data_IF_946555168791
#
_entry.id   IF_946555168791
#
_cell.length_a   1.000
_cell.length_b   1.000
_cell.length_c   1.000
_cell.angle_alpha   90.00
_cell.angle_beta   90.00
_cell.angle_gamma   90.00
#
_symmetry.space_group_name_H-M   'P 1'
#
loop_
_entity.id
_entity.type
_entity.pdbx_description
1 polymer ?
#
# COMPACT_ATOMS: atom_id res chain seq x y z
N UNK A 1 -14.77 -9.63 -1.37
CA UNK A 1 -13.70 -8.66 -1.44
C UNK A 1 -12.80 -8.64 -1.15
N UNK A 2 -12.61 -8.73 0.30
CA UNK A 2 -11.24 -8.72 0.98
C UNK A 2 -10.40 -10.17 0.30
N UNK A 3 -11.16 -11.35 0.72
CA UNK A 3 -10.15 -12.54 -0.58
C UNK A 3 -9.97 -12.48 -1.61
N UNK A 4 -10.49 -11.58 -2.46
CA UNK A 4 -9.96 -11.20 -3.71
C UNK A 4 -8.67 -10.27 -3.92
N UNK A 5 -8.52 -9.57 -2.91
CA UNK A 5 -7.50 -8.49 -2.37
C UNK A 5 -6.58 -9.49 -1.95
N UNK A 6 -6.88 -10.70 -1.26
CA UNK A 6 -6.18 -10.96 -0.30
C UNK A 6 -4.91 -12.25 -1.54
N UNK A 7 -5.91 -12.78 -2.71
CA UNK A 7 -5.29 -13.33 -4.39
C UNK A 7 -4.77 -12.40 -4.72
N UNK A 8 -5.10 -11.06 -4.81
CA UNK A 8 -5.15 -10.42 -5.88
C UNK A 8 -3.18 -10.11 -5.50
N UNK A 9 -3.13 -9.65 -4.02
CA UNK A 9 -1.84 -9.28 -3.32
C UNK A 9 -1.05 -10.42 -3.66
N UNK A 10 -1.11 -11.62 -3.73
CA UNK A 10 -0.22 -12.53 -3.94
C UNK A 10 0.01 -12.86 -5.47
N UNK A 11 -0.44 -12.51 -6.18
CA UNK A 11 -0.96 -12.58 -7.85
C UNK A 11 -0.44 -11.78 -8.46
N UNK A 12 -1.12 -10.43 -8.69
CA UNK A 12 -0.58 -9.24 -9.00
C UNK A 12 0.46 -7.89 -8.03
N UNK A 13 0.67 -8.44 -7.10
CA UNK A 13 1.44 -7.56 -6.04
C UNK A 13 0.78 -6.51 -5.20
N UNK A 14 1.76 -5.68 -5.47
CA UNK A 14 1.04 -4.27 -4.31
C UNK A 14 0.41 -3.76 -5.73
N UNK A 15 0.38 -3.52 -6.83
CA UNK A 15 -0.33 -2.59 -7.60
C UNK A 15 -2.01 -3.46 -7.98
N UNK A 16 -2.21 -4.76 -8.10
CA UNK A 16 -3.38 -5.52 -8.14
C UNK A 16 -4.19 -5.47 -6.87
N UNK A 17 -3.62 -5.63 -5.55
CA UNK A 17 -4.13 -4.98 -4.02
C UNK A 17 -4.73 -3.83 -4.38
N UNK A 18 -3.80 -2.88 -4.42
CA UNK A 18 -4.25 -1.32 -4.61
C UNK A 18 -5.68 -1.43 -5.75
N UNK A 19 -5.42 -1.83 -6.93
CA UNK A 19 -6.99 -2.12 -7.68
C UNK A 19 -7.77 -2.68 -7.00
N UNK A 20 -7.92 -3.59 -6.05
CA UNK A 20 -9.25 -3.97 -5.79
C UNK A 20 -9.85 -3.20 -4.53
N UNK A 21 -8.49 -2.79 -3.80
CA UNK A 21 -8.88 -1.52 -2.74
C UNK A 21 -9.88 -0.30 -3.49
N UNK A 22 -8.94 0.13 -4.74
CA UNK A 22 -10.00 1.35 -5.50
C UNK A 22 -11.39 1.14 -5.97
N UNK A 23 -11.68 -0.31 -6.33
CA UNK A 23 -12.77 -0.82 -7.26
C UNK A 23 -14.11 -0.56 -6.19
N UNK A 24 -13.28 -1.11 -4.22
CA UNK A 24 -14.37 -1.13 -3.83
C UNK A 24 -14.67 0.03 -3.17
N UNK A 25 -13.59 0.91 -3.19
CA UNK A 25 -14.39 2.42 -2.72
C UNK A 25 -15.18 2.98 -4.00
N UNK A 26 -14.74 2.67 -4.86
CA UNK A 26 -16.05 2.88 -5.94
C UNK A 26 -17.09 2.63 -6.01
N UNK A 27 -17.12 1.43 -5.48
CA UNK A 27 -18.34 0.63 -5.38
C UNK A 27 -19.75 0.90 -3.91
N UNK A 28 -18.43 1.12 -2.64
CA UNK A 28 -18.96 2.10 -1.90
C UNK A 28 -19.52 3.40 -2.32
N UNK A 29 -18.69 4.29 -3.52
CA UNK A 29 -19.37 5.65 -3.28
C UNK A 29 -20.90 5.29 -4.48
N UNK A 30 -21.06 4.40 -4.95
CA UNK A 30 -21.89 4.32 -6.42
C UNK A 30 -23.16 3.17 -6.20
N UNK A 31 -22.49 2.07 -5.31
CA UNK A 31 -23.65 1.08 -5.13
C UNK A 31 -23.74 1.39 -3.74
N UNK A 32 -23.85 1.89 -2.66
CA UNK A 32 -23.99 1.35 -1.48
C UNK A 32 -25.13 0.64 -0.83
N UNK A 33 -26.25 0.98 -1.27
CA UNK A 33 -27.20 -0.10 -0.86
C UNK A 33 -27.39 -1.36 -1.51
N UNK A 34 -26.43 -1.86 -2.40
CA UNK A 34 -26.47 -2.84 -3.63
C UNK A 34 -25.37 -3.96 -2.41
N UNK A 35 -24.57 -3.29 -1.79
CA UNK A 35 -23.23 -4.16 -1.57
C UNK A 35 -23.97 -4.92 -0.20
N UNK A 36 -23.46 -6.05 -0.27
CA UNK A 36 -23.47 -7.50 0.75
C UNK A 36 -22.06 -7.42 1.68
N UNK A 37 -22.44 -7.88 3.10
CA UNK A 37 -23.72 -7.98 3.89
C UNK A 37 -24.44 -6.42 3.34
N UNK A 38 -26.38 -6.51 3.38
CA UNK A 38 -26.83 -5.37 3.76
C UNK A 38 -26.16 -4.69 5.27
N UNK A 39 -26.54 -3.59 5.34
CA UNK A 39 -26.68 -2.98 6.68
C UNK A 39 -27.81 -2.88 7.46
N UNK A 40 -27.98 -3.75 8.41
CA UNK A 40 -29.21 -3.77 9.18
C UNK A 40 -28.94 -2.37 9.98
N UNK A 41 -29.27 -2.65 11.39
CA UNK A 41 -30.07 -1.81 12.61
C UNK A 41 -28.45 -0.90 12.84
N UNK A 42 -27.16 -2.21 13.16
CA UNK A 42 -26.24 -1.83 13.72
C UNK A 42 -25.26 -1.65 12.89
N UNK A 43 -25.11 -2.01 11.60
CA UNK A 43 -23.92 -2.04 10.57
C UNK A 43 -22.73 -3.63 10.79
N UNK A 44 -23.01 -4.29 11.48
CA UNK A 44 -21.70 -4.52 11.91
C UNK A 44 -21.54 -6.19 11.24
N UNK A 45 -22.53 -6.31 10.91
CA UNK A 45 -21.90 -7.22 9.19
C UNK A 45 -21.10 -6.56 8.73
N UNK A 46 -21.38 -6.02 8.24
CA UNK A 46 -20.30 -5.01 7.03
C UNK A 46 -19.06 -4.51 7.37
N UNK A 47 -19.18 -3.63 8.70
CA UNK A 47 -17.65 -3.26 9.49
C UNK A 47 -17.38 -4.70 9.76
N UNK A 48 -17.57 -5.76 9.67
CA UNK A 48 -16.67 -6.89 9.73
C UNK A 48 -16.15 -7.47 8.77
N UNK A 49 -16.91 -7.24 7.72
CA UNK A 49 -16.95 -7.89 6.08
C UNK A 49 -15.54 -6.83 5.55
N UNK A 50 -15.57 -5.43 6.14
CA UNK A 50 -14.64 -4.22 5.86
C UNK A 50 -13.24 -4.72 6.55
N UNK A 51 -13.39 -4.93 7.85
CA UNK A 51 -12.48 -5.08 8.44
C UNK A 51 -11.02 -6.71 8.58
N UNK A 52 -11.78 -7.53 6.94
CA UNK A 52 -11.04 -8.03 6.68
C UNK A 52 -10.20 -7.33 5.43
N UNK A 53 -10.22 -6.64 5.13
CA UNK A 53 -9.09 -5.90 4.10
C UNK A 53 -8.01 -5.65 5.38
N UNK A 54 -8.36 -5.52 6.32
CA UNK A 54 -7.21 -5.22 7.44
C UNK A 54 -6.90 -6.68 8.55
N UNK A 55 -7.13 -7.68 7.96
CA UNK A 55 -6.33 -9.22 8.67
C UNK A 55 -4.82 -9.28 8.57
N UNK A 56 -4.26 -9.30 10.18
CA UNK A 56 -3.15 -9.05 10.27
C UNK A 56 -2.14 -10.15 9.41
N UNK A 57 -3.08 -11.39 9.21
CA UNK A 57 -2.07 -12.71 8.78
C UNK A 57 -2.31 -12.93 7.50
N UNK A 58 -3.72 -12.71 7.19
CA UNK A 58 -3.39 -12.57 5.45
C UNK A 58 -3.30 -12.02 4.54
N UNK A 59 -3.38 -10.45 5.01
CA UNK A 59 -3.20 -8.94 4.14
C UNK A 59 -1.53 -8.16 5.05
N UNK A 60 -1.82 -7.70 6.25
CA UNK A 60 -0.65 -6.89 6.68
C UNK A 60 0.59 -7.77 6.38
N UNK A 61 0.43 -8.78 7.14
CA UNK A 61 1.96 -9.54 6.94
C UNK A 61 2.22 -9.97 5.55
N UNK A 62 1.10 -10.59 4.75
CA UNK A 62 1.57 -10.67 3.44
C UNK A 62 2.35 -9.17 2.52
N UNK A 63 1.51 -8.13 2.82
CA UNK A 63 2.02 -6.54 1.97
C UNK A 63 3.30 -6.48 2.33
N UNK A 64 3.50 -6.20 3.91
CA UNK A 64 5.08 -6.11 4.52
C UNK A 64 6.21 -7.47 3.81
N UNK A 65 5.48 -8.28 3.25
CA UNK A 65 6.69 -8.85 2.31
C UNK A 65 6.99 -8.54 1.15
N UNK A 66 5.91 -8.04 0.53
CA UNK A 66 5.82 -8.13 -1.12
C UNK A 66 6.62 -6.77 -1.59
N UNK A 67 7.45 -7.00 -2.79
CA UNK A 67 8.41 -6.56 -3.52
C UNK A 67 7.66 -4.95 -3.59
N UNK A 68 8.72 -4.32 -2.98
CA UNK A 68 7.85 -2.40 -3.64
C UNK A 68 8.88 -2.51 -4.87
N UNK A 69 10.30 -2.77 -4.78
CA UNK A 69 10.94 -3.10 -5.93
C UNK A 69 11.33 -4.33 -6.36
N UNK A 70 12.21 -4.82 -7.37
CA UNK A 70 13.16 -5.96 -7.92
C UNK A 70 13.58 -5.27 -8.95
N UNK A 71 14.76 -5.94 -9.10
CA UNK A 71 16.14 -5.64 -9.86
C UNK A 71 16.72 -6.92 -10.34
N UNK A 72 16.55 -7.89 -11.51
CA UNK A 72 17.18 -8.69 -11.88
C UNK A 72 18.48 -8.91 -11.10
N UNK A 73 19.51 -8.11 -11.12
CA UNK A 73 20.87 -8.33 -9.87
C UNK A 73 20.77 -7.48 -8.66
N UNK A 74 20.04 -6.99 -8.34
CA UNK A 74 20.31 -6.08 -6.86
C UNK A 74 18.93 -6.88 -6.38
N UNK A 75 17.94 -7.91 -7.00
CA UNK A 75 16.83 -8.65 -6.27
C UNK A 75 15.92 -7.97 -6.29
N UNK A 76 14.98 -8.06 -5.01
CA UNK A 76 13.85 -7.75 -4.52
C UNK A 76 13.53 -7.25 -2.94
N UNK A 77 13.11 -6.00 -3.25
CA UNK A 77 13.25 -5.70 -1.58
C UNK A 77 11.89 -5.12 -1.35
N UNK A 78 11.32 -5.82 0.09
CA UNK A 78 9.68 -5.04 0.86
C UNK A 78 9.98 -4.26 1.66
N UNK A 79 9.01 -3.65 2.39
CA UNK A 79 8.90 -2.55 3.26
C UNK A 79 9.59 -3.45 4.48
N UNK A 80 9.33 -4.71 5.02
CA UNK A 80 9.69 -5.26 5.84
C UNK A 80 11.80 -5.71 5.82
N UNK A 81 12.18 -5.60 4.82
CA UNK A 81 13.69 -4.86 4.65
C UNK A 81 13.93 -3.97 5.02
N UNK A 82 13.36 -2.87 4.19
CA UNK A 82 13.40 -1.09 5.01
C UNK A 82 13.62 -1.15 6.49
N UNK A 83 12.55 -1.68 6.75
CA UNK A 83 12.02 -1.90 8.69
C UNK A 83 13.18 -2.49 9.11
N UNK A 84 13.71 -3.51 8.93
CA UNK A 84 15.02 -4.23 9.43
C UNK A 84 16.31 -3.11 9.19
N UNK A 85 16.55 -2.86 8.27
CA UNK A 85 17.69 -1.56 7.56
C UNK A 85 17.59 -0.47 8.17
N UNK A 86 16.65 0.09 8.91
CA UNK A 86 16.37 1.02 9.73
C UNK A 86 16.25 1.03 11.54
N UNK A 87 16.66 -0.06 11.84
CA UNK A 87 16.23 -0.63 12.80
C UNK A 87 14.81 -0.62 13.90
N UNK A 88 13.55 -0.76 12.54
CA UNK A 88 12.33 -1.01 13.53
C UNK A 88 12.19 -1.67 14.07
N UNK A 89 12.70 -3.18 13.03
CA UNK A 89 12.22 -4.67 13.09
C UNK A 89 13.66 -5.32 12.93
N UNK A 90 13.54 -6.22 13.91
CA UNK A 90 14.56 -7.43 14.01
C UNK A 90 14.57 -8.04 13.10
N UNK A 91 15.63 -8.67 12.16
CA UNK A 91 15.94 -9.52 11.83
C UNK A 91 15.00 -11.14 11.73
N UNK A 92 14.89 -12.17 11.36
CA UNK A 92 14.61 -13.59 11.63
C UNK A 92 15.66 -14.21 10.78
N UNK A 93 15.36 -15.25 10.90
CA UNK A 93 16.33 -16.07 10.39
C UNK A 93 15.50 -16.78 8.63
N UNK A 94 14.52 -16.09 8.84
CA UNK A 94 13.82 -16.03 7.72
C UNK A 94 13.74 -15.21 6.91
N UNK A 95 14.37 -14.22 7.01
CA UNK A 95 14.78 -12.98 6.37
C UNK A 95 16.12 -13.13 5.45
N UNK A 96 17.18 -14.00 5.82
CA UNK A 96 18.58 -13.97 5.58
C UNK A 96 19.17 -12.91 5.86
N UNK A 97 20.41 -12.87 5.23
CA UNK A 97 21.06 -11.70 5.41
C UNK A 97 20.61 -10.19 5.56
N UNK A 98 20.52 -9.65 6.23
CA UNK A 98 19.58 -8.34 6.12
C UNK A 98 20.47 -7.38 5.03
N UNK A 99 19.13 -6.95 3.99
CA UNK A 99 19.63 -5.90 3.26
C UNK A 99 20.74 -4.70 3.50
N UNK A 100 21.62 -4.41 2.92
CA UNK A 100 22.41 -3.29 3.83
C UNK A 100 21.59 -2.09 3.08
N UNK A 101 21.47 -0.24 3.71
CA UNK A 101 20.55 0.99 3.43
C UNK A 101 21.48 1.34 2.02
N UNK A 102 22.43 0.90 2.00
CA UNK A 102 23.32 0.95 0.34
C UNK A 102 22.59 0.58 -0.94
N UNK A 103 22.04 -1.03 -0.78
CA UNK A 103 21.62 -2.31 -1.22
C UNK A 103 20.11 -1.23 -1.64
N UNK A 104 19.33 -1.27 -0.62
CA UNK A 104 18.15 -0.62 -0.77
C UNK A 104 18.22 0.89 -1.07
N UNK A 105 18.96 1.70 -1.22
CA UNK A 105 19.39 2.63 -2.04
C UNK A 105 19.48 2.06 -3.54
N UNK A 106 20.53 1.52 -3.76
CA UNK A 106 20.66 1.12 -5.32
C UNK A 106 19.57 0.48 -5.98
N UNK A 107 18.85 -0.70 -5.23
CA UNK A 107 17.80 -0.85 -6.11
C UNK A 107 16.41 0.44 -6.26
N UNK A 108 16.19 1.28 -5.48
CA UNK A 108 15.39 2.38 -5.81
C UNK A 108 15.90 2.86 -6.80
N UNK A 109 17.25 3.45 -6.85
CA UNK A 109 17.52 4.52 -7.55
C UNK A 109 17.81 3.60 -9.12
N UNK A 110 17.82 2.11 -9.33
CA UNK A 110 17.68 1.53 -10.22
C UNK A 110 16.46 1.42 -11.08
N UNK A 111 15.68 1.36 -9.99
CA UNK A 111 14.12 1.12 -10.76
C UNK A 111 13.68 1.79 -11.72
N UNK A 112 13.01 1.90 -13.01
CA UNK A 112 12.88 2.56 -13.67
C UNK A 112 11.48 3.57 -13.39
N UNK A 113 11.50 5.03 -14.03
CA UNK A 113 10.23 6.03 -13.42
C UNK A 113 9.17 5.14 -13.70
N UNK A 114 8.88 4.72 -14.59
CA UNK A 114 7.50 3.76 -15.23
C UNK A 114 7.27 2.41 -14.16
N UNK A 115 8.34 2.07 -13.31
CA UNK A 115 7.49 1.15 -11.91
C UNK A 115 7.57 2.05 -11.09
N UNK A 116 8.10 3.20 -10.40
CA UNK A 116 7.68 3.56 -9.36
C UNK A 116 6.38 4.37 -8.86
N UNK A 117 6.40 5.36 -10.22
CA UNK A 117 5.18 6.79 -10.50
C UNK A 117 3.80 6.17 -10.53
N UNK A 118 3.52 4.89 -11.19
CA UNK A 118 2.35 4.47 -11.45
C UNK A 118 1.79 3.50 -9.83
N UNK A 119 2.76 2.27 -9.73
CA UNK A 119 2.82 2.07 -8.34
C UNK A 119 2.38 3.13 -6.87
N UNK A 120 3.36 3.96 -6.58
CA UNK A 120 2.66 5.54 -5.66
C UNK A 120 1.53 6.03 -6.43
N UNK A 121 1.26 6.52 -7.57
CA UNK A 121 -0.26 6.66 -7.74
C UNK A 121 -1.59 5.50 -7.44
N UNK A 122 -1.28 4.32 -7.66
CA UNK A 122 -2.19 3.19 -7.31
C UNK A 122 -2.18 3.36 -5.70
N UNK A 123 -1.07 3.07 -5.14
CA UNK A 123 -1.13 3.12 -3.64
C UNK A 123 -1.57 4.39 -2.96
N UNK A 124 -1.47 5.71 -3.46
CA UNK A 124 -2.45 6.97 -3.36
C UNK A 124 -3.85 6.84 -3.50
N UNK A 125 -4.62 6.18 -5.03
CA UNK A 125 -6.04 5.77 -4.89
C UNK A 125 -6.39 5.08 -3.97
N UNK A 126 -5.45 3.81 -3.99
CA UNK A 126 -6.14 2.79 -2.54
C UNK A 126 -6.51 3.62 -1.14
N UNK A 127 -5.56 3.98 -1.08
CA UNK A 127 -5.83 5.01 0.57
C UNK A 127 -6.99 6.15 0.67
N UNK A 128 -7.06 7.05 -0.66
CA UNK A 128 -8.31 7.68 -0.56
C UNK A 128 -9.43 6.63 -0.62
N UNK A 129 -9.43 5.65 -1.69
CA UNK A 129 -10.64 4.72 -1.25
C UNK A 129 -10.99 3.77 -0.43
N UNK A 130 -10.13 3.63 0.82
CA UNK A 130 -10.09 3.23 1.89
C UNK A 130 -10.30 4.33 3.04
N UNK A 131 -10.46 5.52 2.63
CA UNK A 131 -11.16 7.26 3.22
C UNK A 131 -12.17 7.05 3.01
N UNK A 132 -12.80 7.19 1.79
CA UNK A 132 -14.07 7.05 0.98
C UNK A 132 -14.78 6.02 2.27
N UNK A 133 -14.53 4.55 1.92
CA UNK A 133 -15.47 3.58 2.62
C UNK A 133 -15.52 3.80 4.24
N UNK A 134 -14.27 4.30 4.75
CA UNK A 134 -14.52 4.47 6.38
C UNK A 134 -15.79 5.62 6.25
N UNK A 135 -15.39 6.83 6.02
CA UNK A 135 -16.47 8.01 5.71
C UNK A 135 -17.80 7.45 5.33
N UNK A 136 -18.28 6.86 4.22
CA UNK A 136 -19.45 6.87 3.61
C UNK A 136 -20.07 5.94 4.87
N UNK A 137 -19.18 4.82 5.86
CA UNK A 137 -20.12 3.70 7.03
C UNK A 137 -20.04 4.74 7.82
N UNK A 138 -19.17 5.65 8.40
CA UNK A 138 -19.13 6.80 9.41
C UNK A 138 -20.60 7.62 9.55
N UNK A 139 -20.86 8.06 8.18
CA UNK A 139 -21.96 9.07 7.84
C UNK A 139 -23.43 8.72 7.39
N UNK A 140 -23.43 7.18 7.18
CA UNK A 140 -24.60 6.66 6.62
C UNK A 140 -25.30 6.15 8.06
N UNK A 141 -24.34 5.28 8.88
CA UNK A 141 -24.39 4.75 9.87
C UNK A 141 -24.43 4.84 11.63
N UNK A 142 -23.57 5.99 11.84
CA UNK A 142 -22.70 6.75 12.80
C UNK A 142 -21.14 6.04 13.30
N UNK A 143 -20.57 7.12 13.82
CA UNK A 143 -19.21 7.12 14.16
C UNK A 143 -18.95 5.35 14.60
N UNK A 144 -19.38 4.67 15.20
CA UNK A 144 -19.23 3.60 15.41
C UNK A 144 -19.12 2.13 14.12
N UNK A 145 -20.08 2.60 13.15
CA UNK A 145 -20.14 1.75 11.66
C UNK A 145 -18.69 1.76 11.34
N UNK A 146 -18.02 2.77 11.47
CA UNK A 146 -16.22 2.60 10.52
C UNK A 146 -15.83 1.60 10.90
N UNK A 147 -14.65 1.15 9.86
CA UNK A 147 -14.44 -0.31 9.94
C UNK A 147 -12.59 0.20 10.80
N UNK A 148 -12.18 -0.62 11.25
CA UNK A 148 -10.80 -0.50 11.83
C UNK A 148 -9.64 -1.07 10.43
N UNK A 149 -9.56 0.02 9.50
CA UNK A 149 -8.63 -0.12 8.46
C UNK A 149 -7.61 0.80 8.69
N UNK A 150 -7.24 1.47 9.68
CA UNK A 150 -5.92 2.32 10.06
C UNK A 150 -4.79 1.45 10.19
N UNK A 151 -4.63 0.19 10.40
CA UNK A 151 -3.21 -0.60 10.45
C UNK A 151 -2.93 -0.55 8.93
N UNK A 152 -4.00 -0.87 8.23
CA UNK A 152 -3.76 -0.94 6.29
C UNK A 152 -3.26 -0.10 5.79
N UNK A 153 -3.94 1.74 6.20
CA UNK A 153 -3.82 2.54 5.45
C UNK A 153 -2.62 3.02 6.25
N UNK A 154 -2.16 2.75 7.13
CA UNK A 154 -0.49 3.12 7.46
C UNK A 154 0.39 2.39 6.74
N UNK A 155 0.42 1.38 6.49
CA UNK A 155 1.20 0.50 5.73
C UNK A 155 1.30 0.79 4.55
N UNK A 156 0.18 1.23 3.60
CA UNK A 156 0.28 1.71 2.71
C UNK A 156 0.74 3.27 2.02
N UNK A 157 0.67 3.81 3.40
CA UNK A 157 1.42 5.24 3.64
C UNK A 157 2.97 5.17 3.84
N UNK A 158 3.16 3.75 4.29
CA UNK A 158 4.91 3.74 4.73
C UNK A 158 5.23 3.25 3.29
N UNK A 159 4.94 3.06 2.50
CA UNK A 159 5.19 2.25 1.01
C UNK A 159 5.38 3.18 0.20
N UNK A 160 4.10 4.17 0.09
CA UNK A 160 3.60 5.11 -0.54
C UNK A 160 4.66 6.47 -0.48
N UNK A 161 5.24 6.40 0.83
CA UNK A 161 6.83 7.29 1.21
C UNK A 161 7.84 7.31 0.70
N UNK A 162 8.61 5.94 0.54
CA UNK A 162 9.47 5.48 -0.10
C UNK A 162 9.34 5.64 -1.34
N UNK A 163 8.17 5.43 -2.06
CA UNK A 163 8.17 5.44 -3.47
C UNK A 163 8.39 7.20 -4.11
N UNK A 164 7.51 8.03 -3.03
CA UNK A 164 7.64 9.23 -3.57
C UNK A 164 8.96 10.29 -2.97
N UNK A 165 9.69 9.53 -1.87
CA UNK A 165 10.66 10.46 -1.24
C UNK A 165 11.78 9.96 -2.40
N UNK A 166 11.73 8.60 -3.00
CA UNK A 166 12.38 8.50 -4.38
C UNK A 166 12.26 9.47 -5.49
N UNK A 167 11.01 9.46 -6.15
CA UNK A 167 10.77 10.37 -7.08
C UNK A 167 10.95 11.57 -6.75
N UNK A 168 10.65 12.13 -5.49
CA UNK A 168 11.17 13.80 -5.18
C UNK A 168 12.60 14.04 -5.46
N UNK A 169 13.69 13.10 -5.18
CA UNK A 169 15.17 13.10 -5.30
C UNK A 169 15.26 13.10 -6.38
N UNK A 170 14.93 12.35 -7.49
CA UNK A 170 15.30 12.59 -8.87
C UNK A 170 14.65 13.73 -9.60
N UNK A 171 13.38 14.16 -9.07
CA UNK A 171 13.40 15.46 -9.88
C UNK A 171 14.26 16.64 -9.38
N UNK A 172 14.76 16.89 -8.35
CA UNK A 172 15.63 17.33 -7.65
C UNK A 172 17.00 17.42 -8.36
N UNK A 173 17.49 15.89 -8.74
CA UNK A 173 19.02 15.87 -9.16
C UNK A 173 18.74 16.85 -10.65
N UNK A 174 17.13 16.39 -11.23
CA UNK A 174 16.93 16.72 -12.86
C UNK A 174 17.04 17.89 -12.63
N UNK A 175 16.46 18.84 -12.07
CA UNK A 175 16.79 20.33 -12.09
C UNK A 175 18.46 20.96 -11.80
N UNK A 176 18.96 20.23 -10.84
CA UNK A 176 20.01 20.64 -10.61
C UNK A 176 20.62 20.36 -11.64
N UNK A 177 20.47 19.16 -12.66
CA UNK A 177 21.51 19.08 -13.74
C UNK A 177 21.04 20.31 -14.96
N UNK A 178 19.64 20.68 -15.13
CA UNK A 178 19.42 21.40 -16.06
C UNK A 178 19.90 23.00 -15.70
N UNK A 179 20.07 23.15 -14.29
CA UNK A 179 20.91 24.09 -14.19
C UNK A 179 22.08 24.48 -13.98
N UNK A 180 23.17 23.77 -13.92
CA UNK A 180 24.58 23.94 -14.57
C UNK A 180 24.53 23.64 -15.64
N UNK A 181 23.92 22.66 -16.51
CA UNK A 181 23.64 23.03 -18.50
C UNK A 181 23.39 24.70 -19.17
N UNK A 182 22.86 25.36 -18.03
CA UNK A 182 22.74 26.27 -18.34
C UNK A 182 22.96 27.91 -18.20
N UNK A 183 24.62 27.31 -17.23
CA UNK A 183 25.11 28.45 -16.81
C UNK A 183 26.63 27.61 -17.65
#
# INVERSE_FOLDING_TARGET
LAHVGAAQLRTGGLTGFAEVLTVAGRWFAEFPQALFPRVDEDAILRKNALNAFADRMAIIDALRRQPIVSNPQLGAFSLRHFDIAAGRLAATEADGAPASEAQLVGVLAAASPEQIGPLEASLGAAIEALQQIDDSMRTAHGYEAGPDLGPLVDLLKQIRRILADELALRAANARFAAEVDRG
#
